data_IF_383979350657
#
_entry.id   IF_383979350657
#
_cell.length_a   1.000
_cell.length_b   1.000
_cell.length_c   1.000
_cell.angle_alpha   90.00
_cell.angle_beta   90.00
_cell.angle_gamma   90.00
#
_symmetry.space_group_name_H-M   'P 1'
#
loop_
_entity.id
_entity.type
_entity.pdbx_description
1 polymer ?
#
# COMPACT_ATOMS: atom_id res chain seq x y z
N UNK A 1 14.64 28.31 -60.09
CA UNK A 1 15.85 28.28 -58.55
C UNK A 1 15.51 29.83 -57.82
N UNK A 2 14.52 29.75 -57.17
CA UNK A 2 14.41 31.14 -56.46
C UNK A 2 15.12 31.15 -55.04
N UNK A 3 15.87 31.82 -54.33
CA UNK A 3 16.30 31.39 -53.55
C UNK A 3 15.71 31.68 -52.29
N UNK A 4 15.62 31.02 -50.97
CA UNK A 4 14.57 31.75 -49.95
C UNK A 4 15.54 31.69 -48.60
N UNK A 5 15.09 32.99 -48.67
CA UNK A 5 16.10 33.72 -47.38
C UNK A 5 15.13 33.37 -46.01
N UNK A 6 15.93 32.73 -45.03
CA UNK A 6 15.49 32.26 -43.61
C UNK A 6 15.87 33.40 -43.06
N UNK A 7 15.25 34.24 -42.34
CA UNK A 7 15.51 35.13 -41.32
C UNK A 7 15.47 34.08 -39.70
N UNK A 8 16.92 34.12 -39.28
CA UNK A 8 17.39 33.05 -37.85
C UNK A 8 15.98 33.67 -37.29
N UNK A 9 15.25 32.85 -36.53
CA UNK A 9 14.36 33.46 -35.45
C UNK A 9 15.26 33.61 -33.92
N UNK A 10 15.19 34.49 -33.31
CA UNK A 10 15.58 35.14 -32.09
C UNK A 10 14.78 33.83 -31.17
N UNK A 11 15.30 33.17 -30.33
CA UNK A 11 14.66 32.72 -29.45
C UNK A 11 14.77 33.59 -28.16
N UNK A 12 13.47 34.15 -27.31
CA UNK A 12 14.07 34.75 -25.95
C UNK A 12 14.59 34.24 -24.79
N UNK A 13 15.66 34.55 -24.68
CA UNK A 13 16.22 33.90 -23.14
C UNK A 13 15.53 34.53 -22.31
N UNK A 14 15.31 33.71 -20.98
CA UNK A 14 15.09 33.98 -19.75
C UNK A 14 13.12 34.39 -19.11
N UNK A 15 13.19 33.71 -19.20
CA UNK A 15 12.36 33.38 -17.35
C UNK A 15 13.32 32.26 -16.86
N UNK A 16 13.40 32.82 -15.79
CA UNK A 16 13.94 32.02 -14.49
C UNK A 16 12.34 32.07 -13.83
N UNK A 17 11.75 30.89 -14.10
CA UNK A 17 10.87 30.34 -13.30
C UNK A 17 11.26 30.05 -11.28
N UNK A 18 10.61 31.19 -10.77
CA UNK A 18 10.53 31.18 -9.14
C UNK A 18 10.44 29.50 -9.05
N UNK A 19 11.99 29.06 -9.09
CA UNK A 19 11.67 27.88 -8.44
C UNK A 19 10.85 27.79 -6.86
N UNK A 20 9.96 27.03 -7.35
CA UNK A 20 8.52 27.18 -6.19
C UNK A 20 9.03 26.36 -4.95
N UNK A 21 9.49 27.00 -4.15
CA UNK A 21 10.26 26.44 -2.52
C UNK A 21 8.62 25.57 -2.36
N UNK A 22 8.30 24.48 -2.29
CA UNK A 22 7.16 23.61 -1.58
C UNK A 22 7.80 23.78 -0.26
N UNK A 23 6.47 24.78 0.19
CA UNK A 23 6.67 24.77 1.76
C UNK A 23 6.82 23.97 2.41
N UNK A 24 8.12 23.67 3.40
CA UNK A 24 8.48 22.42 4.02
C UNK A 24 8.43 22.68 5.40
N UNK A 25 7.46 23.20 5.51
CA UNK A 25 6.87 23.62 6.84
C UNK A 25 6.23 22.30 6.79
N UNK A 26 5.44 22.20 8.04
CA UNK A 26 4.81 20.95 8.71
C UNK A 26 3.44 21.56 8.66
N UNK A 27 2.94 21.17 7.78
CA UNK A 27 1.45 21.22 7.95
C UNK A 27 0.80 20.32 9.28
N UNK A 28 1.01 19.24 9.71
CA UNK A 28 0.57 17.92 11.04
C UNK A 28 1.82 17.09 11.26
N UNK A 29 1.26 17.38 12.71
CA UNK A 29 2.06 15.86 13.41
C UNK A 29 1.05 14.95 13.98
N UNK A 30 0.96 13.39 13.57
CA UNK A 30 0.97 12.64 14.19
C UNK A 30 0.84 11.78 15.18
N UNK A 31 0.51 11.61 16.13
CA UNK A 31 1.09 10.70 17.48
C UNK A 31 0.66 9.21 16.91
N UNK A 32 1.38 8.06 16.49
CA UNK A 32 0.94 6.76 16.07
C UNK A 32 1.08 5.92 17.32
N UNK A 33 1.96 6.31 17.83
CA UNK A 33 2.47 5.70 19.67
C UNK A 33 3.20 4.73 18.92
N UNK A 34 3.27 3.62 17.93
CA UNK A 34 4.52 2.87 17.27
C UNK A 34 4.84 2.98 16.11
N UNK A 35 5.82 2.85 15.52
CA UNK A 35 6.92 3.05 14.45
C UNK A 35 6.15 2.68 13.33
N UNK A 36 5.50 3.51 12.54
CA UNK A 36 4.98 3.05 10.93
C UNK A 36 5.97 2.79 10.16
N UNK A 37 5.57 2.07 9.58
CA UNK A 37 6.16 1.49 8.35
C UNK A 37 5.69 1.34 7.17
N UNK A 38 4.26 1.23 6.98
CA UNK A 38 3.72 1.69 5.41
C UNK A 38 2.91 2.85 6.12
N UNK A 39 2.31 3.05 4.91
CA UNK A 39 0.57 4.59 5.18
C UNK A 39 0.34 4.29 3.58
N UNK A 40 -1.00 4.65 3.76
CA UNK A 40 -1.66 5.22 2.63
C UNK A 40 -2.72 6.07 2.52
N UNK A 41 -2.75 7.31 1.76
CA UNK A 41 -4.15 7.72 1.61
C UNK A 41 -5.30 7.24 1.22
N UNK A 42 -6.60 7.15 1.82
CA UNK A 42 -8.08 7.08 0.96
C UNK A 42 -7.62 7.84 -1.00
N UNK A 43 -7.68 7.16 -1.84
CA UNK A 43 -7.90 7.33 -3.36
C UNK A 43 -9.04 8.58 -3.31
N UNK A 44 -10.44 8.90 -2.70
CA UNK A 44 -11.30 9.73 -2.76
C UNK A 44 -11.48 10.48 -1.29
N UNK A 45 -11.19 10.15 -0.38
CA UNK A 45 -11.32 11.11 0.71
C UNK A 45 -9.58 11.34 1.19
N UNK A 46 -9.42 12.64 0.33
CA UNK A 46 -7.97 12.68 0.86
C UNK A 46 -7.58 13.10 2.12
N UNK A 47 -8.43 13.47 3.37
CA UNK A 47 -7.93 13.47 4.67
C UNK A 47 -7.89 12.16 5.32
N UNK A 48 -7.93 11.27 4.78
CA UNK A 48 -7.96 9.96 5.56
C UNK A 48 -6.54 9.23 5.28
N UNK A 49 -5.73 8.75 5.92
CA UNK A 49 -4.45 8.44 6.24
C UNK A 49 -4.86 6.84 6.98
N UNK A 50 -4.31 5.85 6.28
CA UNK A 50 -4.48 4.57 7.39
C UNK A 50 -2.57 4.02 7.33
N UNK A 51 -2.43 3.98 8.40
CA UNK A 51 -1.19 3.21 9.00
C UNK A 51 -1.20 2.00 9.25
N UNK A 52 0.02 1.44 8.89
CA UNK A 52 0.41 0.35 9.34
C UNK A 52 1.68 0.70 10.38
N UNK A 53 1.68 -0.53 11.82
CA UNK A 53 3.41 -0.31 12.52
C UNK A 53 4.04 -1.69 12.20
N UNK A 54 5.33 -1.14 12.96
CA UNK A 54 6.47 -2.05 13.40
C UNK A 54 5.74 -3.37 14.03
N UNK A 55 4.82 -3.19 15.12
CA UNK A 55 4.05 -3.96 16.16
C UNK A 55 2.89 -4.73 15.48
N UNK A 56 2.37 -4.75 14.10
CA UNK A 56 1.18 -5.00 13.44
C UNK A 56 0.21 -4.39 13.46
N UNK A 57 0.21 -3.55 14.24
CA UNK A 57 -1.00 -2.60 14.28
C UNK A 57 -1.54 -1.58 13.18
N UNK A 58 -3.04 -1.62 13.26
CA UNK A 58 -3.69 -0.56 12.04
C UNK A 58 -3.93 0.91 12.34
N UNK A 59 -4.21 1.91 12.12
CA UNK A 59 -4.64 3.11 11.89
C UNK A 59 -4.88 3.92 11.23
N UNK A 60 -5.98 4.55 11.50
CA UNK A 60 -7.17 5.31 10.35
C UNK A 60 -7.06 6.40 11.57
N UNK A 61 -6.43 7.42 10.34
CA UNK A 61 -6.89 8.69 10.87
C UNK A 61 -7.04 9.65 9.78
N UNK A 62 -7.89 10.84 10.56
CA UNK A 62 -8.18 11.76 10.07
C UNK A 62 -7.36 12.77 10.07
N UNK A 63 -6.32 12.81 8.92
CA UNK A 63 -5.48 13.91 9.29
C UNK A 63 -5.77 15.83 9.27
N UNK A 64 -7.25 15.73 8.56
CA UNK A 64 -7.47 17.37 9.02
C UNK A 64 -7.99 17.42 10.47
N UNK A 65 -8.67 16.48 10.80
CA UNK A 65 -9.02 17.03 12.49
C UNK A 65 -8.15 16.55 13.30
N UNK A 66 -6.98 15.71 13.00
CA UNK A 66 -5.99 15.10 13.82
C UNK A 66 -6.65 14.03 14.67
N UNK A 67 -7.65 13.46 14.32
CA UNK A 67 -8.89 12.49 15.02
C UNK A 67 -8.17 11.13 14.55
N UNK A 68 -7.84 10.05 15.70
CA UNK A 68 -7.45 8.78 14.94
C UNK A 68 -8.84 8.05 15.17
N UNK A 69 -9.57 8.34 13.99
CA UNK A 69 -10.84 6.89 13.93
C UNK A 69 -10.96 5.35 14.81
N UNK A 70 -9.84 4.77 13.85
CA UNK A 70 -9.87 3.59 14.41
C UNK A 70 -8.26 3.40 15.01
N UNK A 71 -8.04 2.26 15.64
CA UNK A 71 -6.93 1.47 15.98
C UNK A 71 -7.70 -0.07 16.29
N UNK A 72 -6.91 -0.95 14.98
CA UNK A 72 -7.02 -2.58 15.31
C UNK A 72 -5.51 -3.04 15.39
N UNK A 73 -5.14 -3.94 16.60
CA UNK A 73 -4.56 -4.71 16.99
C UNK A 73 -3.86 -6.08 15.76
N UNK A 74 -3.30 -6.40 15.28
CA UNK A 74 -2.76 -8.18 14.64
C UNK A 74 -3.57 -8.64 15.44
N UNK A 75 -4.32 -9.55 14.77
CA UNK A 75 -4.94 -10.77 15.13
C UNK A 75 -5.84 -11.70 14.12
N UNK A 76 -5.04 -12.73 14.32
CA UNK A 76 -5.71 -13.94 13.20
C UNK A 76 -7.23 -13.98 13.59
N UNK A 77 -8.39 -13.90 12.74
CA UNK A 77 -9.52 -14.16 12.48
C UNK A 77 -10.21 -15.61 12.53
N UNK A 78 -9.56 -16.55 11.86
CA UNK A 78 -9.79 -17.81 11.69
C UNK A 78 -8.31 -18.67 11.63
N UNK A 79 -8.01 -19.08 12.85
CA UNK A 79 -6.57 -19.59 13.20
C UNK A 79 -6.87 -21.02 13.13
N UNK A 80 -7.71 -21.79 12.96
CA UNK A 80 -7.89 -23.25 12.56
C UNK A 80 -7.93 -23.52 11.30
N UNK A 81 -8.02 -22.65 10.58
CA UNK A 81 -8.04 -22.36 8.64
C UNK A 81 -6.69 -22.03 8.52
N UNK A 82 -5.80 -21.77 9.33
CA UNK A 82 -4.60 -21.34 8.70
C UNK A 82 -3.52 -22.72 8.45
N UNK A 83 -2.34 -22.43 7.54
CA UNK A 83 -1.52 -23.52 7.30
C UNK A 83 -0.79 -24.00 8.62
N UNK A 84 -0.60 -25.43 9.27
CA UNK A 84 0.13 -25.61 10.12
C UNK A 84 1.72 -24.75 10.15
N UNK A 85 2.07 -24.39 9.39
CA UNK A 85 3.42 -23.47 8.97
C UNK A 85 3.36 -22.05 9.47
N UNK A 86 2.15 -21.59 9.53
CA UNK A 86 1.63 -20.26 10.20
C UNK A 86 1.34 -20.50 10.99
N UNK A 87 0.94 -21.80 11.97
CA UNK A 87 0.63 -21.47 13.24
C UNK A 87 1.95 -21.87 14.03
N UNK A 88 2.50 -22.38 13.44
CA UNK A 88 4.13 -22.90 14.44
C UNK A 88 5.27 -21.88 14.37
N UNK A 89 4.90 -20.57 13.24
CA UNK A 89 5.39 -19.63 13.04
C UNK A 89 4.96 -18.01 13.95
N UNK A 90 3.97 -18.46 13.98
CA UNK A 90 3.67 -17.41 15.49
C UNK A 90 3.10 -17.97 16.62
N UNK A 91 3.45 -19.53 17.49
CA UNK A 91 4.15 -19.93 17.84
C UNK A 91 5.79 -19.36 18.38
N UNK A 92 6.38 -19.71 17.39
CA UNK A 92 7.79 -19.76 17.62
C UNK A 92 8.22 -18.33 17.71
N UNK A 93 7.46 -17.38 17.26
CA UNK A 93 7.54 -15.88 17.24
C UNK A 93 6.60 -15.28 16.61
N UNK A 94 5.33 -14.94 17.97
CA UNK A 94 4.24 -14.09 18.09
C UNK A 94 4.75 -12.20 17.29
N UNK A 95 5.78 -11.71 17.44
CA UNK A 95 5.95 -10.47 16.51
C UNK A 95 5.46 -10.58 15.04
N UNK A 96 4.95 -9.32 15.07
CA UNK A 96 4.04 -9.36 13.88
C UNK A 96 4.53 -7.83 13.31
N UNK A 97 4.51 -7.63 12.43
CA UNK A 97 4.87 -6.16 11.55
C UNK A 97 3.88 -5.68 10.24
N UNK A 98 3.57 -4.81 10.26
CA UNK A 98 3.02 -4.32 8.66
C UNK A 98 4.16 -3.92 7.53
N UNK A 99 4.32 -5.11 6.58
CA UNK A 99 4.64 -3.98 5.34
C UNK A 99 4.79 -3.68 4.80
N UNK A 100 3.38 -3.80 4.36
CA UNK A 100 2.27 -3.00 3.56
C UNK A 100 0.87 -3.03 3.60
N UNK A 101 0.92 -1.60 3.57
CA UNK A 101 -0.96 -1.61 3.59
C UNK A 101 -0.73 -0.54 2.54
N UNK A 102 -2.30 -0.42 1.95
CA UNK A 102 -2.92 -0.18 0.69
C UNK A 102 -4.15 -0.09 0.61
N UNK A 103 -4.97 1.24 -0.16
CA UNK A 103 -6.17 1.09 -0.67
C UNK A 103 -6.51 0.51 -1.73
N UNK A 104 -7.89 -0.07 -1.97
CA UNK A 104 -8.22 -0.54 -3.26
C UNK A 104 -8.49 0.76 -3.83
N UNK A 105 -8.42 0.85 -4.93
CA UNK A 105 -8.45 2.15 -5.99
C UNK A 105 -10.01 2.65 -6.12
N UNK A 106 -10.66 1.71 -5.47
CA UNK A 106 -12.06 2.35 -4.86
C UNK A 106 -12.54 3.29 -3.83
N UNK A 107 -11.52 2.46 -2.89
CA UNK A 107 -11.66 3.35 -1.45
C UNK A 107 -12.35 2.52 -0.53
N UNK A 108 -13.07 1.26 -0.76
CA UNK A 108 -13.88 0.70 -0.17
C UNK A 108 -13.18 -0.47 0.57
N UNK A 109 -12.26 -0.99 0.09
CA UNK A 109 -11.32 -2.03 0.75
C UNK A 109 -9.80 -1.59 1.09
N UNK A 110 -9.47 -2.11 1.82
CA UNK A 110 -7.74 -1.66 2.31
C UNK A 110 -7.35 -3.03 3.06
N UNK A 111 -5.60 -3.42 2.07
CA UNK A 111 -5.61 -4.65 2.29
C UNK A 111 -3.93 -4.14 3.10
N UNK A 112 -3.77 -5.68 4.30
CA UNK A 112 -2.63 -5.11 4.79
C UNK A 112 -1.76 -6.52 4.93
N UNK A 113 -0.32 -5.99 4.25
CA UNK A 113 0.16 -7.26 4.34
C UNK A 113 1.34 -7.45 5.83
N UNK A 114 1.61 -8.82 5.94
CA UNK A 114 2.80 -8.59 7.14
C UNK A 114 3.39 -9.20 6.98
N UNK A 115 4.81 -9.14 8.16
CA UNK A 115 6.12 -9.56 8.36
C UNK A 115 6.21 -11.43 8.76
N UNK A 116 4.58 -12.10 8.35
CA UNK A 116 4.27 -13.16 8.49
C UNK A 116 3.51 -14.17 6.95
N UNK A 117 2.86 -14.83 7.41
CA UNK A 117 2.67 -15.39 6.23
C UNK A 117 1.02 -14.98 5.56
N UNK A 118 0.57 -14.06 6.59
CA UNK A 118 -0.53 -13.55 6.21
C UNK A 118 -1.38 -12.12 5.74
N UNK A 119 -2.56 -12.12 4.63
CA UNK A 119 -2.70 -10.88 4.34
C UNK A 119 -4.01 -10.94 4.79
N UNK A 120 -4.34 -9.25 5.36
CA UNK A 120 -5.94 -9.41 5.84
C UNK A 120 -6.60 -8.16 4.73
N UNK A 121 -7.94 -8.66 4.31
CA UNK A 121 -8.44 -7.72 3.62
C UNK A 121 -9.17 -6.83 4.31
N UNK A 122 -9.42 -6.06 4.91
CA UNK A 122 -10.95 -5.13 5.64
C UNK A 122 -11.93 -4.15 4.66
N UNK A 123 -12.79 -4.12 4.43
CA UNK A 123 -13.83 -2.84 4.10
C UNK A 123 -14.35 -1.99 5.13
N UNK A 124 -14.19 -0.74 4.37
CA UNK A 124 -14.58 0.54 4.67
C UNK A 124 -15.59 0.74 4.59
N UNK A 125 -16.43 1.47 5.49
CA UNK A 125 -17.91 1.80 5.20
C UNK A 125 -17.99 3.19 5.73
N UNK A 126 -16.93 3.73 5.60
CA UNK A 126 -17.22 5.44 6.11
C UNK A 126 -16.59 5.21 7.91
N UNK A 127 -16.08 6.67 7.95
CA UNK A 127 -15.88 6.65 9.68
C UNK A 127 -14.86 5.84 10.08
N UNK A 128 -15.57 5.58 10.94
CA UNK A 128 -14.66 4.22 11.97
C UNK A 128 -14.82 3.37 11.62
N UNK A 129 -15.77 2.69 11.04
CA UNK A 129 -16.38 1.59 10.29
C UNK A 129 -15.51 0.86 9.36
N UNK A 130 -14.73 0.07 9.86
CA UNK A 130 -13.81 -1.03 9.25
C UNK A 130 -14.58 -2.63 9.73
N UNK A 131 -14.28 -3.26 8.57
CA UNK A 131 -14.98 -4.64 9.31
C UNK A 131 -13.98 -5.74 7.93
N UNK A 132 -13.58 -7.00 8.48
CA UNK A 132 -12.82 -7.81 8.43
C UNK A 132 -13.76 -8.62 7.18
N UNK A 133 -13.29 -8.64 5.84
CA UNK A 133 -13.65 -9.28 4.92
C UNK A 133 -12.85 -10.42 4.56
N UNK A 134 -11.93 -10.32 4.29
CA UNK A 134 -10.86 -11.89 3.88
C UNK A 134 -9.70 -11.97 4.53
N UNK A 135 -9.03 -13.00 5.15
CA UNK A 135 -7.88 -13.21 5.85
C UNK A 135 -6.93 -14.40 4.39
N UNK A 136 -6.12 -14.07 4.24
CA UNK A 136 -5.02 -15.21 3.62
C UNK A 136 -4.39 -15.62 3.81
N UNK A 137 -4.57 -16.67 3.77
CA UNK A 137 -2.77 -17.39 4.16
C UNK A 137 -1.62 -17.54 2.96
N UNK A 138 -0.85 -16.52 2.49
CA UNK A 138 -0.35 -16.14 1.55
C UNK A 138 0.52 -16.78 1.08
N UNK A 139 1.62 -16.75 1.58
CA UNK A 139 3.08 -17.21 1.81
C UNK A 139 3.65 -17.69 2.70
N UNK A 140 4.82 -19.20 2.03
CA UNK A 140 5.19 -19.37 3.68
C UNK A 140 6.77 -18.53 3.81
N UNK A 141 6.43 -17.96 5.23
CA UNK A 141 6.95 -16.50 5.36
C UNK A 141 6.47 -15.40 5.48
N UNK A 142 7.33 -13.80 5.53
CA UNK A 142 6.26 -12.68 5.72
C UNK A 142 6.07 -12.30 4.13
N UNK A 143 5.16 -11.59 4.30
CA UNK A 143 4.12 -11.24 2.52
C UNK A 143 5.32 -9.67 2.85
N UNK A 144 5.67 -9.28 1.46
CA UNK A 144 6.77 -8.37 1.49
C UNK A 144 6.06 -7.16 0.75
N UNK A 145 5.01 -7.50 -0.10
CA UNK A 145 4.18 -6.27 -0.42
C UNK A 145 2.63 -6.81 -1.52
N UNK A 146 1.90 -5.95 -1.47
CA UNK A 146 0.31 -6.25 -1.82
C UNK A 146 -0.27 -5.05 -2.72
N UNK A 147 -0.84 -5.56 -4.17
CA UNK A 147 -1.50 -4.54 -4.73
C UNK A 147 -3.15 -5.29 -5.33
N UNK A 148 -3.80 -4.72 -5.40
CA UNK A 148 -4.66 -4.55 -5.76
C UNK A 148 -4.93 -4.30 -7.34
N UNK A 149 -5.72 -5.29 -7.90
CA UNK A 149 -6.02 -5.04 -9.46
C UNK A 149 -7.78 -5.46 -9.80
N UNK A 150 -7.88 -4.92 -10.91
CA UNK A 150 -9.12 -5.57 -11.63
C UNK A 150 -8.93 -5.96 -13.23
N UNK A 151 -8.24 -6.96 -13.02
CA UNK A 151 -8.68 -7.68 -13.98
C UNK A 151 -9.61 -7.95 -15.08
N UNK A 152 -10.42 -7.76 -16.08
CA UNK A 152 -11.72 -7.81 -16.57
C UNK A 152 -12.73 -7.40 -15.26
N UNK A 153 -12.72 -6.33 -14.90
CA UNK A 153 -13.64 -5.85 -13.48
C UNK A 153 -13.96 -6.64 -12.70
N UNK A 154 -12.98 -7.59 -12.53
CA UNK A 154 -12.87 -8.51 -11.33
C UNK A 154 -11.66 -8.07 -9.97
N UNK A 155 -12.48 -7.93 -8.69
CA UNK A 155 -11.15 -7.44 -8.26
C UNK A 155 -10.47 -8.55 -7.61
N UNK A 156 -8.87 -8.62 -8.00
CA UNK A 156 -7.78 -9.38 -7.44
C UNK A 156 -6.70 -8.84 -6.69
N UNK A 157 -6.08 -9.25 -5.86
CA UNK A 157 -5.12 -9.23 -4.88
C UNK A 157 -3.77 -9.67 -5.14
N UNK A 158 -2.92 -9.47 -5.75
CA UNK A 158 -1.42 -9.91 -6.03
C UNK A 158 -0.50 -9.68 -4.79
N UNK A 159 -0.04 -10.70 -4.32
CA UNK A 159 0.81 -10.61 -3.17
C UNK A 159 2.97 -10.86 -3.90
N UNK A 160 3.58 -10.63 -3.02
CA UNK A 160 4.37 -11.58 -3.16
C UNK A 160 5.75 -11.82 -1.89
N UNK A 161 6.08 -12.88 -1.44
CA UNK A 161 6.83 -13.44 -0.74
C UNK A 161 7.86 -13.60 -0.09
N UNK A 162 8.52 -13.77 1.18
CA UNK A 162 9.45 -14.80 1.15
C UNK A 162 9.75 -16.20 0.77
N UNK A 163 8.88 -16.60 0.04
CA UNK A 163 9.33 -17.85 -0.41
C UNK A 163 9.23 -17.71 -2.02
N UNK A 164 9.38 -16.60 -2.63
CA UNK A 164 10.15 -16.25 -3.45
C UNK A 164 8.61 -16.16 -4.49
N UNK A 165 7.90 -16.48 -4.33
CA UNK A 165 6.43 -16.42 -5.14
C UNK A 165 6.05 -14.90 -5.35
N UNK A 166 5.19 -15.55 -6.83
CA UNK A 166 3.39 -14.20 -6.43
C UNK A 166 2.71 -14.50 -6.55
N UNK A 167 1.69 -14.11 -6.25
CA UNK A 167 0.25 -15.28 -5.87
C UNK A 167 -0.53 -14.20 -6.17
N UNK A 168 -1.53 -14.94 -6.68
CA UNK A 168 -2.78 -13.92 -7.44
C UNK A 168 -4.08 -14.36 -6.53
N UNK A 169 -4.90 -14.07 -5.68
CA UNK A 169 -5.88 -14.18 -4.79
C UNK A 169 -7.28 -13.56 -5.37
N UNK A 170 -8.01 -14.04 -5.86
CA UNK A 170 -9.33 -13.46 -6.13
C UNK A 170 -10.63 -13.84 -5.70
N UNK A 171 -11.68 -13.57 -5.29
CA UNK A 171 -13.18 -14.34 -4.90
C UNK A 171 -13.38 -15.84 -5.80
N UNK A 172 -14.17 -16.69 -5.99
CA UNK A 172 -13.93 -18.10 -6.31
C UNK A 172 -14.50 -18.36 -7.26
N UNK A 173 -14.60 -19.16 -7.78
CA UNK A 173 -14.08 -20.12 -8.02
C UNK A 173 -12.80 -20.77 -8.94
N UNK A 174 -11.83 -21.40 -8.21
CA UNK A 174 -10.42 -21.77 -9.05
C UNK A 174 -9.28 -20.89 -8.67
N UNK A 175 -8.24 -21.58 -8.05
CA UNK A 175 -6.84 -21.73 -8.05
C UNK A 175 -6.12 -20.17 -8.18
N UNK A 176 -5.27 -20.43 -6.69
CA UNK A 176 -3.99 -19.78 -6.06
C UNK A 176 -3.00 -20.25 -7.32
N UNK A 177 -3.29 -19.10 -8.67
CA UNK A 177 -2.44 -19.62 -9.23
C UNK A 177 -1.11 -19.04 -9.13
N UNK A 178 0.03 -19.93 -9.17
CA UNK A 178 1.96 -19.77 -9.22
C UNK A 178 2.51 -18.66 -10.35
N UNK A 179 2.86 -17.44 -10.40
CA UNK A 179 3.33 -17.22 -11.56
C UNK A 179 4.84 -17.14 -11.49
N UNK A 180 5.32 -17.70 -12.53
CA UNK A 180 7.03 -18.04 -12.24
C UNK A 180 7.41 -16.47 -12.26
N UNK A 181 8.50 -16.56 -11.75
CA UNK A 181 9.12 -15.24 -11.82
C UNK A 181 9.86 -14.22 -12.99
N UNK A 182 9.59 -15.49 -14.18
CA UNK A 182 10.59 -14.78 -15.03
C UNK A 182 9.35 -14.26 -15.95
N UNK A 183 7.93 -14.21 -16.07
CA UNK A 183 6.38 -14.19 -16.73
C UNK A 183 6.06 -12.59 -15.96
N UNK A 184 6.64 -11.88 -15.30
CA UNK A 184 6.52 -10.51 -14.53
C UNK A 184 7.65 -9.46 -14.74
N UNK A 185 8.46 -9.73 -15.32
CA UNK A 185 9.43 -9.07 -15.47
C UNK A 185 8.83 -7.93 -16.46
N UNK A 186 7.94 -6.92 -16.17
CA UNK A 186 8.68 -5.73 -16.49
C UNK A 186 6.99 -4.61 -15.75
N UNK A 187 6.04 -4.95 -15.41
CA UNK A 187 4.80 -3.98 -15.77
C UNK A 187 4.13 -4.17 -14.59
N UNK A 188 4.18 -4.77 -13.61
CA UNK A 188 3.36 -4.54 -12.42
C UNK A 188 3.93 -4.30 -11.16
N UNK A 189 4.53 -4.42 -10.94
CA UNK A 189 5.66 -3.98 -9.71
C UNK A 189 6.45 -2.35 -9.87
N UNK A 190 6.96 -1.94 -11.19
CA UNK A 190 7.44 -1.09 -11.32
C UNK A 190 6.74 0.32 -11.63
N UNK A 191 5.28 -0.09 -11.39
CA UNK A 191 4.39 1.18 -11.46
C UNK A 191 3.86 1.32 -9.95
N UNK A 192 4.33 0.51 -9.34
CA UNK A 192 4.03 0.70 -7.81
C UNK A 192 4.75 1.94 -7.29
N UNK A 193 6.07 2.21 -8.19
CA UNK A 193 7.10 2.68 -7.88
C UNK A 193 7.44 4.23 -7.98
N UNK A 194 6.54 4.65 -8.64
CA UNK A 194 6.80 5.94 -9.38
C UNK A 194 5.16 7.33 -8.99
N UNK A 195 4.72 6.61 -8.35
CA UNK A 195 3.76 7.82 -7.62
C UNK A 195 3.50 7.87 -6.04
N UNK A 196 4.20 7.22 -5.33
CA UNK A 196 4.13 7.63 -3.88
C UNK A 196 5.61 7.61 -3.42
N UNK A 197 6.48 7.88 -4.15
CA UNK A 197 7.92 7.97 -3.37
C UNK A 197 8.51 9.41 -2.88
N UNK A 198 7.32 10.33 -2.16
CA UNK A 198 7.51 11.08 -1.05
C UNK A 198 6.96 10.77 -0.19
N UNK A 199 7.92 10.65 1.38
CA UNK A 199 7.67 9.71 2.49
C UNK A 199 7.31 8.50 2.92
N UNK A 200 9.58 8.55 3.32
CA UNK A 200 9.44 7.48 4.32
C UNK A 200 10.74 8.39 5.02
N UNK A 201 10.89 8.61 6.15
CA UNK A 201 11.71 9.03 7.50
C UNK A 201 11.38 10.38 7.51
N UNK A 202 11.17 10.57 8.79
CA UNK A 202 10.26 11.73 9.76
C UNK A 202 9.06 12.39 8.69
N UNK A 203 8.07 12.63 9.38
CA UNK A 203 7.11 13.04 9.11
C UNK A 203 6.65 13.83 9.44
N UNK A 204 7.07 15.34 8.63
CA UNK A 204 6.26 16.29 8.96
C UNK A 204 5.21 16.55 8.02
N UNK A 205 3.82 16.15 7.73
CA UNK A 205 2.93 16.48 6.76
C UNK A 205 3.87 18.00 6.21
N UNK A 206 3.75 18.40 4.80
CA UNK A 206 3.91 19.62 4.28
C UNK A 206 2.22 20.44 4.23
#
# INVERSE_FOLDING_TARGET
NLPVNMMPVTYPQSHSYPQDDFHKAVARTLSQGSAPMSMDFHPVQQTLLLVGTNVGDIGLWDVGTKERLVVRNFKVWELGKCSMALQAALVKDPTVSVNRIIWSPDGTLFGVAYSRHIVQIYSYHGGDDIRQHLEIDAHVGGVNDIAFAHPNKQLCIITCGDDKTIKRCGRPPVEQNNLPLKVMKLLSILFVHITRKIFSSSFQLL
#
